data_IF_541789756539
#
_entry.id   IF_541789756539
#
_cell.length_a   1.000
_cell.length_b   1.000
_cell.length_c   1.000
_cell.angle_alpha   90.00
_cell.angle_beta   90.00
_cell.angle_gamma   90.00
#
_symmetry.space_group_name_H-M   'P 1'
#
loop_
_entity.id
_entity.type
_entity.pdbx_description
1 polymer ?
#
# COMPACT_ATOMS: atom_id res chain seq x y z
N UNK A 1 65.68 -29.85 -60.37
CA UNK A 1 65.05 -28.96 -59.57
C UNK A 1 63.83 -28.28 -60.18
N UNK A 2 62.94 -27.54 -59.59
CA UNK A 2 61.89 -27.00 -60.19
C UNK A 2 60.38 -27.74 -59.98
N UNK A 3 60.32 -28.52 -59.85
CA UNK A 3 58.61 -29.22 -60.02
C UNK A 3 58.21 -29.74 -58.11
N UNK A 4 58.68 -28.94 -57.21
CA UNK A 4 58.47 -29.19 -55.81
C UNK A 4 57.39 -27.87 -55.10
N UNK A 5 57.65 -27.03 -55.86
CA UNK A 5 56.86 -25.55 -55.23
C UNK A 5 55.42 -25.11 -54.89
N UNK A 6 55.15 -26.31 -56.01
CA UNK A 6 53.26 -25.90 -56.08
C UNK A 6 52.79 -26.58 -55.40
N UNK A 7 53.06 -27.07 -54.38
CA UNK A 7 52.58 -28.03 -52.98
C UNK A 7 51.93 -27.37 -52.00
N UNK A 8 53.22 -26.45 -51.35
CA UNK A 8 52.96 -25.65 -50.46
C UNK A 8 51.88 -24.33 -50.46
N UNK A 9 51.29 -24.14 -51.38
CA UNK A 9 50.14 -22.98 -51.56
C UNK A 9 48.99 -23.62 -50.63
N UNK A 10 48.52 -25.19 -50.76
CA UNK A 10 47.37 -26.05 -50.69
C UNK A 10 47.40 -26.05 -49.44
N UNK A 11 48.16 -26.64 -48.95
CA UNK A 11 48.33 -27.03 -47.57
C UNK A 11 48.06 -25.91 -46.72
N UNK A 12 47.88 -24.42 -46.83
CA UNK A 12 47.88 -22.81 -46.27
C UNK A 12 46.20 -23.14 -46.09
N UNK A 13 45.78 -23.79 -47.07
CA UNK A 13 43.60 -23.24 -47.28
C UNK A 13 42.82 -24.16 -46.13
N UNK A 14 43.90 -25.31 -45.74
CA UNK A 14 42.93 -26.20 -45.15
C UNK A 14 43.52 -26.42 -43.18
N UNK A 15 43.69 -25.01 -42.89
CA UNK A 15 44.42 -24.55 -41.46
C UNK A 15 43.33 -23.34 -40.95
N UNK A 16 41.72 -23.86 -41.57
CA UNK A 16 41.03 -22.91 -41.20
C UNK A 16 39.72 -23.39 -40.76
N UNK A 17 40.09 -24.74 -40.02
CA UNK A 17 39.14 -25.58 -39.06
C UNK A 17 39.25 -25.24 -37.41
N UNK A 18 38.86 -23.41 -37.43
CA UNK A 18 38.58 -22.89 -36.30
C UNK A 18 37.60 -24.09 -35.93
N UNK A 19 37.31 -24.77 -34.48
CA UNK A 19 36.09 -25.79 -34.45
C UNK A 19 35.64 -24.41 -33.12
N UNK A 20 34.81 -23.99 -33.94
CA UNK A 20 33.12 -23.08 -32.97
C UNK A 20 32.59 -23.79 -32.21
N UNK A 21 33.05 -23.79 -30.75
CA UNK A 21 32.23 -24.31 -29.87
C UNK A 21 30.72 -23.88 -29.90
N UNK A 22 30.33 -24.95 -30.34
CA UNK A 22 28.51 -24.67 -30.66
C UNK A 22 28.23 -24.03 -29.60
N UNK A 23 27.66 -22.83 -29.32
CA UNK A 23 27.19 -22.38 -28.58
C UNK A 23 25.58 -23.56 -28.54
N UNK A 24 25.10 -23.61 -27.83
CA UNK A 24 23.75 -24.19 -27.03
C UNK A 24 22.91 -23.23 -28.09
N UNK A 25 21.90 -23.72 -29.05
CA UNK A 25 21.28 -22.64 -29.30
C UNK A 25 20.39 -22.08 -28.16
N UNK A 26 19.93 -21.04 -28.19
CA UNK A 26 18.99 -19.71 -27.71
C UNK A 26 18.06 -20.58 -28.54
N UNK A 27 17.21 -21.06 -28.36
CA UNK A 27 15.72 -21.94 -29.00
C UNK A 27 14.78 -21.71 -28.16
N UNK A 28 14.53 -20.47 -27.45
CA UNK A 28 12.73 -20.57 -27.03
C UNK A 28 12.77 -19.47 -27.91
N UNK A 29 11.76 -19.33 -28.89
CA UNK A 29 11.12 -18.39 -29.57
C UNK A 29 11.25 -17.40 -28.64
N UNK A 30 11.44 -16.14 -28.98
CA UNK A 30 11.18 -14.86 -28.48
C UNK A 30 9.48 -15.13 -28.28
N UNK A 31 8.72 -14.74 -26.81
CA UNK A 31 7.23 -14.72 -26.76
C UNK A 31 6.62 -13.91 -27.94
N UNK A 32 4.95 -14.37 -28.41
CA UNK A 32 4.60 -14.01 -29.09
C UNK A 32 4.08 -12.28 -28.28
N UNK A 33 3.59 -10.87 -29.11
CA UNK A 33 2.98 -10.12 -28.41
C UNK A 33 1.73 -10.04 -27.39
N UNK A 34 1.71 -11.18 -27.93
CA UNK A 34 -0.20 -11.56 -26.97
C UNK A 34 0.32 -12.55 -26.26
N UNK A 35 1.43 -13.93 -25.79
CA UNK A 35 1.64 -13.81 -24.80
C UNK A 35 2.22 -12.98 -23.84
N UNK A 36 2.86 -12.42 -24.24
CA UNK A 36 3.18 -10.81 -23.00
C UNK A 36 1.92 -10.58 -22.42
N UNK A 37 1.33 -10.45 -22.90
CA UNK A 37 0.14 -9.22 -23.10
C UNK A 37 -1.07 -10.19 -21.90
N UNK A 38 -1.09 -11.61 -21.73
CA UNK A 38 -1.94 -12.25 -21.43
C UNK A 38 -0.79 -12.10 -20.00
N UNK A 39 0.31 -12.41 -19.90
CA UNK A 39 0.93 -12.97 -18.95
C UNK A 39 0.69 -11.32 -17.99
N UNK A 40 1.11 -10.07 -18.61
CA UNK A 40 1.20 -9.20 -18.02
C UNK A 40 -0.53 -8.42 -17.45
N UNK A 41 -1.57 -9.14 -17.60
CA UNK A 41 -2.78 -9.26 -17.83
C UNK A 41 -2.84 -10.18 -15.86
N UNK A 42 -2.38 -11.45 -16.23
CA UNK A 42 -2.74 -12.15 -14.63
C UNK A 42 -1.60 -11.68 -13.88
N UNK A 43 -0.30 -11.32 -13.85
CA UNK A 43 0.71 -10.74 -13.33
C UNK A 43 -0.34 -9.35 -12.68
N UNK A 44 -0.65 -8.46 -13.38
CA UNK A 44 -1.44 -7.13 -13.34
C UNK A 44 -2.21 -7.52 -12.21
N UNK A 45 -3.11 -8.16 -12.20
CA UNK A 45 -4.23 -8.58 -11.52
C UNK A 45 -4.57 -9.04 -10.48
N UNK A 46 -2.90 -9.92 -9.96
CA UNK A 46 -2.44 -10.68 -9.12
C UNK A 46 -1.89 -10.17 -7.81
N UNK A 47 -0.68 -9.82 -8.52
CA UNK A 47 0.41 -9.18 -8.30
C UNK A 47 0.79 -7.54 -8.20
N UNK A 48 -0.02 -6.96 -8.63
CA UNK A 48 -0.06 -5.56 -9.49
C UNK A 48 1.31 -5.55 -10.14
N UNK A 49 2.08 -6.56 -10.79
CA UNK A 49 3.29 -6.48 -11.73
C UNK A 49 2.94 -6.24 -13.20
N UNK A 50 3.59 -5.36 -13.84
CA UNK A 50 3.21 -5.14 -14.74
C UNK A 50 4.58 -4.98 -15.91
N UNK A 51 5.58 -5.48 -15.18
CA UNK A 51 6.73 -5.65 -16.42
C UNK A 51 6.26 -5.86 -17.85
N UNK A 52 5.67 -7.19 -17.73
CA UNK A 52 5.81 -7.93 -19.00
C UNK A 52 4.87 -7.09 -20.10
N UNK A 53 3.82 -6.11 -19.22
CA UNK A 53 2.81 -5.38 -20.52
C UNK A 53 4.29 -3.87 -20.27
N UNK A 54 4.96 -3.60 -20.08
CA UNK A 54 6.12 -2.15 -20.33
C UNK A 54 7.23 -3.29 -21.36
N UNK A 55 7.76 -4.49 -21.23
CA UNK A 55 8.12 -5.53 -22.19
C UNK A 55 7.18 -5.28 -23.80
N UNK A 56 6.18 -5.67 -23.34
CA UNK A 56 5.38 -5.45 -24.47
C UNK A 56 5.29 -4.22 -25.50
N UNK A 57 5.28 -3.42 -24.53
CA UNK A 57 5.43 -2.09 -25.44
C UNK A 57 6.45 -1.38 -25.87
N UNK A 58 7.61 -1.64 -25.19
CA UNK A 58 8.92 -1.82 -25.65
C UNK A 58 9.38 -2.56 -26.85
N UNK A 59 9.54 -3.34 -26.84
CA UNK A 59 9.39 -4.86 -27.80
C UNK A 59 8.69 -4.79 -29.35
N UNK A 60 7.22 -4.32 -28.59
CA UNK A 60 6.18 -5.08 -30.15
C UNK A 60 5.52 -3.19 -30.32
N UNK A 61 6.44 -2.30 -30.27
CA UNK A 61 5.71 -0.69 -30.30
C UNK A 61 4.21 -0.87 -31.51
N UNK A 62 4.12 -1.40 -32.60
CA UNK A 62 3.64 -1.51 -34.02
C UNK A 62 2.37 -2.51 -33.71
N UNK A 63 2.73 -3.33 -32.30
CA UNK A 63 1.39 -4.39 -32.55
C UNK A 63 0.27 -3.62 -31.88
N UNK A 64 -0.84 -4.61 -32.50
CA UNK A 64 -2.24 -4.22 -31.74
C UNK A 64 -2.10 -4.48 -30.85
N UNK A 65 -1.86 -5.21 -29.99
CA UNK A 65 -1.41 -5.31 -28.33
C UNK A 65 -1.09 -4.22 -27.27
N UNK A 66 -0.34 -3.35 -28.36
CA UNK A 66 0.77 -2.42 -27.43
C UNK A 66 0.10 -1.53 -27.30
N UNK A 67 -1.02 -0.82 -27.98
CA UNK A 67 -2.34 0.21 -26.92
C UNK A 67 -2.80 -0.60 -26.08
N UNK A 68 -3.41 -1.47 -26.27
CA UNK A 68 -4.48 -2.09 -25.48
C UNK A 68 -3.60 -2.60 -23.75
N UNK A 69 -2.10 -2.80 -24.02
CA UNK A 69 -1.40 -2.95 -23.21
C UNK A 69 -1.20 -1.73 -22.12
N UNK A 70 -1.07 -0.81 -23.03
CA UNK A 70 -1.00 0.80 -22.47
C UNK A 70 -2.19 1.13 -21.21
N UNK A 71 -3.44 1.00 -22.10
CA UNK A 71 -4.77 1.35 -20.76
C UNK A 71 -4.68 0.33 -20.14
N UNK A 72 -4.19 -1.02 -19.72
CA UNK A 72 -4.26 -2.13 -18.67
C UNK A 72 -3.23 -1.53 -18.01
N UNK A 73 -2.03 -1.04 -17.88
CA UNK A 73 -1.41 -0.36 -17.41
C UNK A 73 -2.19 0.72 -16.30
N UNK A 74 -2.47 1.36 -17.13
CA UNK A 74 -2.76 2.88 -16.66
C UNK A 74 -4.11 2.93 -15.99
N UNK A 75 -4.71 1.56 -16.05
CA UNK A 75 -6.27 0.86 -15.05
C UNK A 75 -6.01 0.29 -14.15
N UNK A 76 -4.59 -0.48 -14.35
CA UNK A 76 -3.88 -1.21 -13.36
C UNK A 76 -3.28 0.36 -12.21
N UNK A 77 -2.57 1.19 -12.61
CA UNK A 77 -1.71 2.25 -11.94
C UNK A 77 -2.95 2.66 -11.16
N UNK A 78 -3.85 2.76 -11.64
CA UNK A 78 -5.22 3.89 -11.07
C UNK A 78 -5.68 2.85 -10.08
N UNK A 79 -6.11 1.94 -10.56
CA UNK A 79 -6.46 0.92 -9.25
C UNK A 79 -5.66 0.74 -7.59
N UNK A 80 -4.79 0.87 -8.39
CA UNK A 80 -3.01 0.59 -7.10
C UNK A 80 -3.43 1.91 -6.30
N UNK A 81 -3.56 3.14 -6.85
CA UNK A 81 -3.89 4.25 -5.94
C UNK A 81 -5.03 4.67 -5.31
N UNK A 82 -6.10 4.35 -6.01
CA UNK A 82 -7.36 4.27 -5.01
C UNK A 82 -7.29 2.81 -4.22
N UNK A 83 -6.65 1.92 -4.51
CA UNK A 83 -6.84 0.84 -2.72
C UNK A 83 -5.61 1.67 -2.33
N UNK A 84 -4.80 2.71 -2.45
CA UNK A 84 -4.12 2.70 -1.31
C UNK A 84 -4.71 4.40 -0.51
N UNK A 85 -5.35 5.07 -1.23
CA UNK A 85 -6.46 6.35 -0.40
C UNK A 85 -7.38 5.19 0.44
N UNK A 86 -8.23 3.89 0.12
CA UNK A 86 -8.94 3.49 0.42
C UNK A 86 -8.63 3.07 1.84
N UNK A 87 -7.27 2.53 1.94
CA UNK A 87 -6.63 1.94 3.35
C UNK A 87 -6.39 2.97 4.18
N UNK A 88 -5.86 4.14 3.66
CA UNK A 88 -5.61 5.19 4.36
C UNK A 88 -7.17 5.73 5.11
N UNK A 89 -8.02 5.94 4.24
CA UNK A 89 -8.92 6.23 4.49
C UNK A 89 -9.73 5.33 5.78
N UNK A 90 -9.86 4.15 5.29
CA UNK A 90 -10.44 3.48 6.90
C UNK A 90 -9.55 3.59 8.04
N UNK A 91 -8.09 3.56 8.06
CA UNK A 91 -7.41 3.54 9.14
C UNK A 91 -7.59 4.91 9.89
N UNK A 92 -7.87 6.05 9.22
CA UNK A 92 -8.30 7.56 9.55
C UNK A 92 -9.77 7.26 10.22
N UNK A 93 -11.05 6.88 9.50
CA UNK A 93 -11.99 6.64 9.94
C UNK A 93 -12.01 5.22 11.57
N UNK A 94 -11.28 4.39 11.82
CA UNK A 94 -11.40 3.20 12.65
C UNK A 94 -10.34 4.60 13.64
N UNK A 95 -9.56 5.17 13.78
CA UNK A 95 -8.64 6.10 14.82
C UNK A 95 -9.89 7.23 14.85
N UNK A 96 -10.50 8.17 13.98
CA UNK A 96 -11.38 8.46 14.54
C UNK A 96 -12.92 8.29 15.11
N UNK A 97 -13.35 6.73 15.01
CA UNK A 97 -14.31 6.12 15.73
C UNK A 97 -13.93 5.74 17.61
N UNK A 98 -12.53 5.53 17.50
CA UNK A 98 -11.96 5.15 18.43
C UNK A 98 -11.94 6.76 19.36
N UNK A 99 -11.25 7.79 19.02
CA UNK A 99 -11.55 8.98 19.44
C UNK A 99 -13.09 9.67 20.06
N UNK A 100 -14.03 9.22 19.09
CA UNK A 100 -15.27 9.37 19.56
C UNK A 100 -15.83 8.64 20.53
N UNK A 101 -15.55 7.57 20.71
CA UNK A 101 -15.59 6.48 22.12
C UNK A 101 -15.26 7.31 23.02
N UNK A 102 -14.03 7.22 23.11
CA UNK A 102 -13.60 8.23 24.09
C UNK A 102 -13.62 9.58 24.39
N UNK A 103 -14.45 10.21 24.14
CA UNK A 103 -14.86 11.73 24.36
C UNK A 103 -16.13 11.77 24.80
N UNK A 104 -16.82 10.02 24.07
CA UNK A 104 -18.26 9.61 24.91
C UNK A 104 -17.75 9.68 26.11
N UNK A 105 -17.55 8.64 26.31
CA UNK A 105 -16.52 7.95 27.78
C UNK A 105 -16.76 9.50 28.51
N UNK A 106 -15.77 10.22 28.25
CA UNK A 106 -15.18 11.31 29.09
C UNK A 106 -16.25 12.28 29.40
N UNK A 107 -17.30 12.48 28.58
CA UNK A 107 -18.58 13.86 28.46
C UNK A 107 -19.29 12.73 29.49
N UNK A 108 -19.56 11.64 29.70
CA UNK A 108 -20.47 10.60 30.89
C UNK A 108 -19.87 10.89 31.93
N UNK A 109 -18.25 10.73 32.00
CA UNK A 109 -17.90 10.45 33.54
C UNK A 109 -18.34 12.44 33.76
N UNK A 110 -17.55 13.52 33.13
CA UNK A 110 -17.72 15.05 33.56
C UNK A 110 -19.46 15.05 33.72
N UNK A 111 -20.31 14.51 33.18
CA UNK A 111 -21.70 14.38 33.47
C UNK A 111 -21.86 14.06 34.88
N UNK A 112 -21.31 12.91 35.48
CA UNK A 112 -21.64 12.36 36.70
C UNK A 112 -20.91 13.14 38.13
N UNK A 113 -19.37 13.54 37.30
CA UNK A 113 -18.85 14.45 38.36
C UNK A 113 -19.74 15.51 38.64
N UNK A 114 -20.52 16.21 37.34
CA UNK A 114 -21.02 17.77 37.76
C UNK A 114 -22.35 17.13 38.83
N UNK A 115 -23.09 16.33 38.88
CA UNK A 115 -24.34 15.86 39.21
C UNK A 115 -23.50 15.47 40.42
N UNK A 116 -22.71 14.76 40.99
CA UNK A 116 -22.04 14.62 42.33
C UNK A 116 -21.45 16.06 43.39
N UNK A 117 -21.20 16.46 42.16
CA UNK A 117 -20.95 18.38 43.16
C UNK A 117 -22.07 19.09 43.29
N UNK A 118 -23.12 18.90 42.54
CA UNK A 118 -24.15 19.91 42.55
C UNK A 118 -25.20 19.40 43.70
N UNK A 119 -24.72 17.97 43.76
CA UNK A 119 -25.94 17.41 44.99
C UNK A 119 -25.05 17.77 46.34
N UNK A 120 -23.55 17.64 46.58
CA UNK A 120 -22.77 18.25 47.48
C UNK A 120 -22.97 19.42 47.89
N UNK A 121 -23.10 20.18 46.67
CA UNK A 121 -23.48 22.13 47.13
C UNK A 121 -24.98 22.12 47.71
N UNK A 122 -25.41 21.20 46.79
CA UNK A 122 -27.10 21.52 48.17
C UNK A 122 -26.77 20.93 49.86
N UNK A 123 -26.31 19.87 49.74
CA UNK A 123 -26.01 19.37 51.45
C UNK A 123 -25.57 20.01 52.12
N UNK A 124 -24.40 20.52 51.92
CA UNK A 124 -23.73 21.71 52.34
C UNK A 124 -24.56 23.36 52.34
N UNK A 125 -25.25 23.44 51.57
CA UNK A 125 -26.41 24.71 52.10
C UNK A 125 -27.14 24.06 52.89
N UNK A 126 -27.94 23.12 52.84
CA UNK A 126 -28.61 22.41 54.17
C UNK A 126 -27.52 22.33 55.47
N UNK A 127 -26.41 21.75 55.24
CA UNK A 127 -25.80 22.05 56.55
C UNK A 127 -25.93 23.39 57.27
N UNK A 128 -25.43 24.45 56.74
CA UNK A 128 -25.36 25.72 56.87
C UNK A 128 -26.69 26.16 57.47
N UNK A 129 -27.74 25.99 56.69
CA UNK A 129 -29.12 26.02 57.77
C UNK A 129 -29.16 25.72 58.94
N UNK A 130 -29.00 24.31 59.40
CA UNK A 130 -29.08 23.82 60.30
C UNK A 130 -28.20 24.21 61.15
N UNK A 131 -26.97 24.68 60.74
CA UNK A 131 -25.96 24.76 61.73
C UNK A 131 -26.34 27.03 62.24
N UNK A 132 -26.58 27.58 60.75
CA UNK A 132 -27.26 28.70 62.03
C UNK A 132 -28.49 28.88 62.38
N UNK A 133 -29.48 27.89 62.48
CA UNK A 133 -30.47 27.76 63.26
C UNK A 133 -30.19 27.24 64.55
N UNK A 134 -29.18 26.03 64.60
CA UNK A 134 -28.86 25.70 66.28
C UNK A 134 -28.01 26.98 67.14
N UNK A 135 -27.37 27.71 65.91
CA UNK A 135 -26.56 29.03 66.42
C UNK A 135 -27.67 29.87 67.08
N UNK A 136 -29.12 30.55 66.37
CA UNK A 136 -30.16 30.83 66.92
C UNK A 136 -30.43 30.73 68.00
N UNK A 137 -30.69 29.32 68.47
CA UNK A 137 -31.10 28.79 68.90
C UNK A 137 -30.44 28.55 70.42
N UNK A 138 -29.16 28.54 70.46
CA UNK A 138 -27.99 28.37 71.61
C UNK A 138 -27.92 30.17 72.07
N UNK A 139 -28.01 31.03 71.07
CA UNK A 139 -28.15 32.55 71.91
C UNK A 139 -29.14 32.81 72.72
N UNK A 140 -30.55 31.90 71.69
CA UNK A 140 -31.85 32.61 72.54
C UNK A 140 -31.59 31.67 74.07
N UNK A 141 -31.55 30.50 74.36
CA UNK A 141 -31.69 29.79 76.00
C UNK A 141 -30.09 30.52 76.60
N UNK A 142 -29.13 31.32 76.01
CA UNK A 142 -28.31 31.93 77.02
C UNK A 142 -28.78 33.07 77.40
N UNK A 143 -29.78 34.02 76.90
CA UNK A 143 -30.40 34.71 77.67
C UNK A 143 -31.90 34.54 78.01
#
# INVERSE_FOLDING_TARGET
>A
MMRQSLFLGIALLLAGCSASPLAPSAGAPAPAPEDLFVLGLEQGLTSGDVQALERLQSTFPDSPWAPRAQGLHQALEEKRLLMGELEALRETNARLSREILLLEEGKTREYQERVALERRILHLQEDLEKLSQLLIETERRAH
#
